data_IF_143468002226
#
_entry.id   IF_143468002226
#
_cell.length_a   1.000
_cell.length_b   1.000
_cell.length_c   1.000
_cell.angle_alpha   90.00
_cell.angle_beta   90.00
_cell.angle_gamma   90.00
#
_symmetry.space_group_name_H-M   'P 1'
#
loop_
_entity.id
_entity.type
_entity.pdbx_description
1 polymer ?
#
# COMPACT_ATOMS: atom_id res chain seq x y z
N UNK A 1 12.87 -4.85 23.25
CA UNK A 1 12.05 -3.49 23.74
C UNK A 1 10.58 -3.71 23.95
N UNK A 2 10.17 -3.69 25.07
CA UNK A 2 8.80 -3.39 25.06
C UNK A 2 8.08 -3.11 23.56
N UNK A 3 6.56 -3.47 23.24
CA UNK A 3 5.65 -3.28 22.39
C UNK A 3 5.19 -1.28 22.92
N UNK A 4 4.91 -0.42 22.19
CA UNK A 4 4.70 0.79 22.51
C UNK A 4 3.13 1.67 22.00
N UNK A 5 2.23 1.71 22.65
CA UNK A 5 0.93 2.13 22.24
C UNK A 5 0.60 3.97 22.45
N UNK A 6 0.34 4.73 22.15
CA UNK A 6 0.41 5.90 22.29
C UNK A 6 -1.40 5.71 23.15
N UNK A 7 -1.32 6.76 24.24
CA UNK A 7 -2.96 6.38 24.66
C UNK A 7 -4.14 7.02 23.79
N UNK A 8 -3.92 7.85 22.93
CA UNK A 8 -5.05 7.92 22.34
C UNK A 8 -5.20 6.94 20.94
N UNK A 9 -4.15 5.93 20.61
CA UNK A 9 -4.42 4.52 20.02
C UNK A 9 -5.47 3.66 19.87
N UNK A 10 -6.10 3.42 19.06
CA UNK A 10 -7.28 2.38 19.30
C UNK A 10 -6.74 0.65 19.11
N UNK A 11 -6.01 -0.15 19.76
CA UNK A 11 -6.01 -1.21 19.43
C UNK A 11 -6.84 -2.34 20.51
N UNK A 12 -7.07 -3.19 19.28
CA UNK A 12 -7.87 -4.46 19.74
C UNK A 12 -7.11 -5.43 20.82
N UNK A 13 -7.53 -6.15 21.58
CA UNK A 13 -6.81 -6.93 22.36
C UNK A 13 -6.83 -8.31 21.49
N UNK A 14 -7.14 -8.53 20.48
CA UNK A 14 -7.28 -9.70 19.95
C UNK A 14 -5.78 -9.30 18.69
N UNK A 15 -5.31 -8.19 18.53
CA UNK A 15 -3.99 -8.20 17.90
C UNK A 15 -2.62 -8.59 18.10
N UNK A 16 -2.07 -9.40 17.87
CA UNK A 16 -0.96 -10.27 17.70
C UNK A 16 0.52 -8.77 17.47
N UNK A 17 0.87 -8.05 18.97
CA UNK A 17 1.81 -6.88 18.17
C UNK A 17 3.35 -7.53 18.44
N UNK A 18 4.04 -7.88 17.31
CA UNK A 18 5.89 -8.39 17.85
C UNK A 18 6.82 -7.38 18.46
N UNK A 19 7.67 -7.95 19.21
CA UNK A 19 8.84 -6.84 20.14
C UNK A 19 9.00 -5.50 19.34
N UNK A 20 9.09 -4.33 19.87
CA UNK A 20 9.98 -2.94 19.85
C UNK A 20 8.60 -2.25 19.00
N UNK A 21 7.41 -3.24 18.18
CA UNK A 21 6.07 -2.20 17.57
C UNK A 21 5.79 -1.05 18.20
N UNK A 22 5.68 -0.19 17.73
CA UNK A 22 4.88 1.13 18.15
C UNK A 22 3.66 1.68 17.17
N UNK A 23 2.93 1.73 17.92
CA UNK A 23 1.70 2.56 17.31
C UNK A 23 1.55 3.75 17.95
N UNK A 24 1.13 4.61 16.41
CA UNK A 24 1.47 5.82 17.42
C UNK A 24 -0.68 6.12 17.58
N UNK A 25 -0.40 7.85 17.67
CA UNK A 25 -1.80 8.34 18.39
C UNK A 25 -2.95 8.23 17.07
N UNK A 26 -4.00 7.88 17.63
CA UNK A 26 -5.29 7.90 16.44
C UNK A 26 -5.18 7.07 15.60
N UNK A 27 -3.89 5.87 15.45
CA UNK A 27 -4.01 4.99 14.71
C UNK A 27 -5.10 3.60 15.11
N UNK A 28 -5.30 2.70 14.40
CA UNK A 28 -6.50 1.79 14.46
C UNK A 28 -5.62 0.35 13.95
N UNK A 29 -5.96 -0.40 15.01
CA UNK A 29 -5.69 -1.84 14.56
C UNK A 29 -6.60 -2.61 15.32
N UNK A 30 -6.69 -2.91 14.07
CA UNK A 30 -8.65 -4.32 14.18
C UNK A 30 -8.13 -6.13 14.73
N UNK A 31 -8.81 -6.34 15.53
CA UNK A 31 -8.66 -7.68 15.93
C UNK A 31 -7.97 -8.53 14.96
N UNK A 32 -7.40 -9.30 15.28
CA UNK A 32 -6.46 -10.71 14.49
C UNK A 32 -5.31 -10.79 13.88
N UNK A 33 -5.48 -8.71 13.51
CA UNK A 33 -4.42 -8.15 13.19
C UNK A 33 -2.76 -8.58 13.40
N UNK A 34 -1.68 -9.04 12.37
CA UNK A 34 -0.45 -9.65 12.95
C UNK A 34 0.42 -8.67 12.98
N UNK A 35 1.49 -7.88 13.41
CA UNK A 35 2.27 -7.26 13.03
C UNK A 35 3.30 -7.87 13.74
N UNK A 36 4.34 -7.89 12.80
CA UNK A 36 5.82 -8.45 13.27
C UNK A 36 6.58 -7.17 14.41
N UNK A 37 7.76 -7.40 14.12
CA UNK A 37 9.15 -6.73 15.47
C UNK A 37 9.14 -5.43 14.96
N UNK A 38 9.74 -4.35 15.78
CA UNK A 38 10.03 -3.18 15.03
C UNK A 38 8.97 -2.51 13.99
N UNK A 39 7.53 -2.90 13.94
CA UNK A 39 7.12 -2.11 13.21
C UNK A 39 6.53 -0.73 13.80
N UNK A 40 6.45 0.18 12.84
CA UNK A 40 6.35 1.66 12.90
C UNK A 40 4.68 1.70 12.29
N UNK A 41 3.33 2.15 12.84
CA UNK A 41 1.98 2.43 12.95
C UNK A 41 1.92 3.75 12.57
N UNK A 42 2.10 4.61 11.81
CA UNK A 42 1.84 5.90 12.30
C UNK A 42 0.77 6.66 12.68
N UNK A 43 0.55 8.09 13.03
CA UNK A 43 -0.67 8.78 13.81
C UNK A 43 -1.78 8.55 12.33
N UNK A 44 -3.14 7.81 12.94
CA UNK A 44 -4.45 7.88 12.08
C UNK A 44 -4.34 6.88 10.79
N UNK A 45 -3.34 5.95 11.18
CA UNK A 45 -3.01 4.68 9.71
C UNK A 45 -4.38 3.78 10.36
N UNK A 46 -4.78 2.99 9.87
CA UNK A 46 -5.37 2.01 9.95
C UNK A 46 -5.20 0.81 9.10
N UNK A 47 -5.30 -0.31 10.47
CA UNK A 47 -4.96 -1.35 9.78
C UNK A 47 -6.10 -2.77 9.98
N UNK A 48 -7.01 -2.90 9.29
CA UNK A 48 -7.78 -3.98 9.13
C UNK A 48 -7.79 -5.41 9.67
N UNK A 49 -8.55 -5.79 9.74
CA UNK A 49 -8.73 -7.03 10.78
C UNK A 49 -8.53 -8.31 10.03
N UNK A 50 -7.11 -9.41 10.56
CA UNK A 50 -6.50 -10.04 10.28
C UNK A 50 -5.50 -9.54 8.98
N UNK A 51 -5.04 -8.30 9.01
CA UNK A 51 -3.93 -7.66 8.18
C UNK A 51 -2.74 -8.41 8.89
N UNK A 52 -1.47 -8.90 8.08
CA UNK A 52 -0.33 -9.67 8.17
C UNK A 52 0.60 -8.43 8.13
N UNK A 53 1.49 -7.74 8.45
CA UNK A 53 2.68 -7.60 8.35
C UNK A 53 4.22 -8.31 8.86
N UNK A 54 4.63 -8.16 8.41
CA UNK A 54 5.95 -8.90 8.23
C UNK A 54 7.13 -7.93 9.42
N UNK A 55 8.34 -8.29 9.81
CA UNK A 55 9.33 -7.74 10.67
C UNK A 55 9.82 -6.06 10.20
N UNK A 56 9.85 -5.05 10.80
CA UNK A 56 10.30 -3.57 10.53
C UNK A 56 9.73 -3.29 8.94
N UNK A 57 8.30 -3.30 9.53
CA UNK A 57 7.48 -2.66 8.65
C UNK A 57 7.31 -1.29 9.41
N UNK A 58 6.70 -0.13 7.92
CA UNK A 58 6.57 1.17 8.11
C UNK A 58 5.25 1.24 7.62
N UNK A 59 3.68 1.87 8.54
CA UNK A 59 2.89 2.35 7.91
C UNK A 59 2.98 3.63 8.14
N UNK A 60 2.90 4.62 7.49
CA UNK A 60 3.49 6.17 7.56
C UNK A 60 1.49 7.00 7.95
N UNK A 61 1.60 7.70 8.26
CA UNK A 61 0.50 8.75 8.88
C UNK A 61 -0.64 8.35 7.63
N UNK A 62 -1.97 8.30 8.24
CA UNK A 62 -3.34 7.96 7.31
C UNK A 62 -3.25 7.27 6.23
N UNK A 63 -2.59 5.97 6.09
CA UNK A 63 -2.35 5.16 5.63
C UNK A 63 -3.72 4.54 5.71
N UNK A 64 -3.65 3.46 5.28
CA UNK A 64 -5.30 2.79 5.84
C UNK A 64 -5.09 1.45 4.50
N UNK A 65 -4.92 0.08 5.25
CA UNK A 65 -4.44 -1.12 4.92
C UNK A 65 -5.26 -2.16 5.31
N UNK A 66 -6.39 -2.06 4.02
CA UNK A 66 -7.18 -2.96 4.69
C UNK A 66 -7.53 -4.72 4.54
N UNK A 67 -8.14 -5.16 5.28
CA UNK A 67 -7.81 -6.71 5.09
C UNK A 67 -8.39 -7.24 3.77
N UNK A 68 -7.88 -8.33 3.37
CA UNK A 68 -6.56 -9.50 4.01
C UNK A 68 -5.44 -8.69 3.86
N UNK A 69 -4.85 -7.71 3.35
CA UNK A 69 -3.58 -7.31 3.02
C UNK A 69 -2.64 -7.77 4.27
N UNK A 70 -1.82 -8.17 3.12
CA UNK A 70 0.00 -8.31 3.55
C UNK A 70 1.00 -7.78 3.24
N UNK A 71 1.66 -7.36 4.18
CA UNK A 71 3.12 -7.10 4.29
C UNK A 71 4.11 -7.83 4.69
N UNK A 72 5.40 -7.80 3.70
CA UNK A 72 6.17 -8.74 4.21
C UNK A 72 7.20 -7.85 4.47
N UNK A 73 8.11 -8.43 5.60
CA UNK A 73 9.28 -7.79 6.08
C UNK A 73 9.72 -6.20 5.49
N UNK A 74 10.22 -5.52 5.97
CA UNK A 74 10.74 -4.23 5.78
C UNK A 74 10.17 -3.59 5.03
N UNK A 75 8.55 -3.54 4.49
CA UNK A 75 7.74 -2.89 3.50
C UNK A 75 7.86 -1.39 4.21
N UNK A 76 7.27 -0.57 3.38
CA UNK A 76 7.18 1.13 3.54
C UNK A 76 5.83 1.22 2.78
N UNK A 77 4.84 1.88 3.62
CA UNK A 77 3.94 2.62 3.12
C UNK A 77 3.82 3.52 3.48
N UNK A 78 3.86 4.67 2.53
CA UNK A 78 3.64 6.21 2.63
C UNK A 78 2.54 6.65 2.84
N UNK A 79 2.48 8.19 3.48
CA UNK A 79 1.48 8.64 4.25
C UNK A 79 0.44 8.77 3.04
N UNK A 80 -0.91 8.63 3.93
CA UNK A 80 -2.07 8.73 2.96
C UNK A 80 -2.43 7.11 1.93
N UNK A 81 -1.32 6.65 1.86
CA UNK A 81 -1.68 5.65 0.66
C UNK A 81 -2.94 4.94 1.31
N UNK A 82 -3.83 3.69 0.54
CA UNK A 82 -4.68 3.14 0.64
C UNK A 82 -4.46 1.92 -0.18
N UNK A 83 -5.13 0.66 0.52
CA UNK A 83 -5.07 -0.81 -0.25
C UNK A 83 -6.35 -0.70 -0.31
N UNK A 84 -6.72 -1.07 -1.14
CA UNK A 84 -8.24 -1.44 -1.40
C UNK A 84 -8.57 -3.27 -1.16
N UNK A 85 -9.71 -3.53 -0.55
CA UNK A 85 -10.08 -4.99 -0.61
C UNK A 85 -11.17 -5.25 -1.38
N UNK A 86 -12.02 -5.05 -2.27
CA UNK A 86 -12.93 -5.19 -3.28
C UNK A 86 -12.52 -5.49 -4.37
N UNK A 87 -13.10 -6.27 -5.11
CA UNK A 87 -13.09 -6.28 -6.76
C UNK A 87 -13.95 -4.97 -7.27
N UNK A 88 -14.97 -4.89 -6.86
CA UNK A 88 -16.47 -4.46 -7.33
C UNK A 88 -16.78 -3.60 -6.22
N UNK A 89 -16.62 -2.22 -5.92
CA UNK A 89 -17.20 -2.10 -4.26
C UNK A 89 -18.82 -1.44 -5.32
N UNK A 90 -19.61 -1.87 -4.24
CA UNK A 90 -21.07 -1.47 -4.43
C UNK A 90 -21.72 -1.01 -3.52
N UNK A 91 -22.45 -0.31 -3.18
CA UNK A 91 -23.19 -0.38 -2.35
C UNK A 91 -24.79 -0.99 -2.17
N UNK A 92 -24.90 -1.77 -3.26
CA UNK A 92 -26.57 -2.12 -3.27
C UNK A 92 -26.10 -3.77 -4.06
N UNK A 93 -26.57 -4.66 -4.16
CA UNK A 93 -26.68 -5.10 -5.29
C UNK A 93 -27.28 -5.24 -6.40
N UNK A 94 -27.48 -5.92 -7.81
CA UNK A 94 -28.12 -5.37 -8.82
C UNK A 94 -29.50 -5.12 -8.41
N UNK A 95 -30.33 -5.75 -7.84
CA UNK A 95 -31.86 -5.87 -7.23
C UNK A 95 -32.57 -4.38 -6.68
N UNK A 96 -31.09 -3.47 -5.96
CA UNK A 96 -31.16 -2.66 -5.20
C UNK A 96 -31.47 -2.43 -3.83
N UNK A 97 -31.27 -3.74 -3.27
CA UNK A 97 -31.14 -4.27 -1.70
C UNK A 97 -29.91 -3.82 -1.39
N UNK A 98 -29.60 -3.12 -0.18
CA UNK A 98 -28.10 -2.95 0.73
C UNK A 98 -27.49 -3.99 0.56
N UNK A 99 -26.18 -3.97 0.16
CA UNK A 99 -24.81 -5.00 -0.10
C UNK A 99 -24.37 -5.34 1.94
N UNK A 100 -24.35 -6.29 2.24
CA UNK A 100 -24.09 -6.72 3.22
C UNK A 100 -22.85 -7.31 3.06
N UNK A 101 -22.07 -7.60 4.58
CA UNK A 101 -20.77 -8.54 4.44
C UNK A 101 -20.89 -10.03 3.87
N UNK A 102 -22.02 -10.80 3.54
CA UNK A 102 -22.40 -11.90 3.53
C UNK A 102 -22.20 -11.96 2.29
N UNK A 103 -22.51 -10.61 0.95
CA UNK A 103 -22.34 -10.54 -0.21
C UNK A 103 -21.03 -10.16 -0.55
N UNK A 104 -20.33 -10.02 0.22
CA UNK A 104 -18.44 -9.74 -0.25
C UNK A 104 -17.65 -10.66 -0.11
N UNK A 105 -17.27 -11.13 -0.85
CA UNK A 105 -15.43 -11.88 -1.01
C UNK A 105 -14.32 -10.48 -0.93
N UNK A 106 -13.84 -10.73 0.27
CA UNK A 106 -12.77 -9.52 0.25
C UNK A 106 -11.30 -10.38 -0.53
N UNK A 107 -10.55 -9.58 -1.00
CA UNK A 107 -9.62 -9.68 -1.99
C UNK A 107 -8.57 -8.85 -1.28
N UNK A 108 -7.04 -9.28 -0.97
CA UNK A 108 -6.00 -8.50 -0.36
C UNK A 108 -5.08 -8.13 -1.58
N UNK A 109 -4.62 -6.91 -0.84
CA UNK A 109 -3.09 -6.65 -1.81
C UNK A 109 -2.00 -7.66 -1.00
N UNK A 110 -0.94 -7.99 -1.60
CA UNK A 110 0.22 -8.34 -1.26
C UNK A 110 1.28 -7.61 -1.64
N UNK A 111 2.28 -7.69 -0.80
CA UNK A 111 3.48 -6.01 -0.75
C UNK A 111 4.27 -7.26 -0.19
N UNK A 112 5.46 -7.63 -1.10
CA UNK A 112 6.68 -8.32 -0.93
C UNK A 112 7.70 -7.40 -0.54
N UNK A 113 8.99 -8.63 -0.05
CA UNK A 113 9.88 -7.90 1.17
C UNK A 113 10.65 -6.34 0.72
N UNK A 114 10.56 -5.76 1.22
CA UNK A 114 11.13 -4.28 1.64
C UNK A 114 10.63 -3.74 0.18
N UNK A 115 9.37 -3.81 -0.18
CA UNK A 115 9.45 -2.73 -1.30
C UNK A 115 8.45 -2.07 -0.56
N UNK A 116 8.41 -0.51 -1.27
CA UNK A 116 8.14 0.85 -0.75
C UNK A 116 7.02 1.60 -1.80
N UNK A 117 6.05 2.04 -0.95
CA UNK A 117 4.36 1.95 -1.67
C UNK A 117 4.91 4.03 -1.13
N UNK A 118 4.65 4.80 -2.39
CA UNK A 118 4.84 5.86 -2.47
C UNK A 118 4.18 6.83 -1.84
N UNK A 119 4.24 7.96 -1.31
CA UNK A 119 2.40 8.66 -0.26
C UNK A 119 1.64 8.82 -1.55
N UNK A 120 0.41 8.96 -0.99
CA UNK A 120 -0.94 8.98 -1.59
C UNK A 120 -1.06 7.49 -2.70
N UNK A 121 -0.65 7.04 -3.17
CA UNK A 121 -0.38 5.77 -4.22
C UNK A 121 -1.41 4.84 -3.31
N UNK A 122 -2.96 4.52 -4.44
CA UNK A 122 -3.98 3.84 -4.17
C UNK A 122 -3.17 2.33 -5.23
N UNK A 123 -3.38 1.04 -4.12
CA UNK A 123 -3.00 0.18 -4.99
C UNK A 123 -4.60 -0.56 -5.31
N UNK A 124 -4.90 -1.12 -5.78
CA UNK A 124 -5.77 -1.73 -6.32
C UNK A 124 -6.57 -3.41 -6.21
N UNK A 125 -6.51 -3.77 -4.96
CA UNK A 125 -6.92 -5.54 -5.05
C UNK A 125 -7.96 -6.08 -6.31
N UNK A 126 -7.61 -7.13 -6.83
CA UNK A 126 -6.52 -7.91 -6.63
C UNK A 126 -5.54 -7.61 -7.13
N UNK A 127 -4.70 -7.11 -6.66
CA UNK A 127 -3.14 -7.72 -7.20
C UNK A 127 -2.14 -6.86 -7.55
N UNK A 128 -2.10 -6.33 -6.40
CA UNK A 128 -0.05 -5.39 -6.04
C UNK A 128 0.37 -6.55 -5.58
N UNK A 129 1.52 -7.33 -6.56
CA UNK A 129 2.48 -8.12 -5.87
C UNK A 129 3.93 -7.19 -5.95
N UNK A 130 4.35 -6.13 -5.43
CA UNK A 130 5.71 -5.30 -5.58
C UNK A 130 6.58 -5.93 -4.74
N UNK A 131 7.70 -5.68 -5.12
CA UNK A 131 9.45 -6.54 -4.25
C UNK A 131 10.34 -5.85 -5.09
N UNK A 132 11.48 -5.71 -4.54
CA UNK A 132 12.49 -5.68 -4.69
C UNK A 132 13.16 -6.15 -6.15
N UNK A 133 13.05 -5.42 -7.05
CA UNK A 133 14.22 -5.91 -8.23
C UNK A 133 13.17 -6.72 -9.40
N UNK A 134 12.11 -6.55 -9.72
CA UNK A 134 11.11 -7.14 -10.47
C UNK A 134 11.49 -6.11 -11.87
N UNK A 135 12.36 -6.68 -12.68
CA UNK A 135 12.83 -6.17 -14.21
C UNK A 135 12.58 -7.31 -15.09
N UNK A 136 11.56 -8.56 -14.61
CA UNK A 136 11.33 -9.53 -14.87
C UNK A 136 10.02 -8.94 -16.22
N UNK A 137 10.25 -9.38 -17.23
CA UNK A 137 9.88 -9.52 -18.73
C UNK A 137 8.89 -10.80 -18.56
N UNK A 138 7.60 -10.79 -18.27
CA UNK A 138 6.47 -11.49 -18.44
C UNK A 138 4.82 -11.05 -18.30
N UNK A 139 4.75 -11.03 -20.13
CA UNK A 139 3.72 -10.85 -20.59
C UNK A 139 2.40 -11.61 -19.79
N UNK A 140 1.48 -11.21 -19.22
CA UNK A 140 -0.05 -11.56 -20.01
C UNK A 140 -0.48 -10.56 -19.01
N UNK A 141 -1.40 -9.67 -20.18
CA UNK A 141 -2.70 -8.35 -19.72
C UNK A 141 -3.53 -9.11 -18.87
N UNK A 142 -4.14 -8.38 -18.13
CA UNK A 142 -5.67 -7.60 -18.05
C UNK A 142 -5.31 -6.03 -17.85
N UNK A 143 -5.08 -5.23 -18.31
CA UNK A 143 -6.08 -3.79 -18.17
C UNK A 143 -7.65 -3.73 -18.26
N UNK A 144 -8.44 -3.56 -17.60
CA UNK A 144 -9.20 -3.48 -17.84
C UNK A 144 -10.26 -2.28 -18.69
N UNK A 145 -10.55 -2.93 -19.64
CA UNK A 145 -11.02 -2.72 -20.68
C UNK A 145 -12.56 -1.50 -20.22
N UNK A 146 -12.38 -0.79 -20.24
CA UNK A 146 -13.87 0.11 -20.18
C UNK A 146 -13.45 0.85 -21.26
N UNK A 147 -14.95 0.43 -21.91
CA UNK A 147 -15.34 1.02 -23.47
C UNK A 147 -15.95 2.41 -23.16
N UNK A 148 -15.28 3.52 -23.17
CA UNK A 148 -15.28 4.93 -23.32
C UNK A 148 -16.99 5.53 -23.73
N UNK A 149 -18.10 5.95 -23.39
CA UNK A 149 -18.84 6.42 -24.08
C UNK A 149 -18.03 8.06 -24.16
N UNK A 150 -18.46 9.20 -25.09
CA UNK A 150 -17.59 10.53 -25.31
C UNK A 150 -18.40 11.21 -23.67
N UNK A 151 -17.71 11.36 -23.00
CA UNK A 151 -17.63 12.30 -21.78
C UNK A 151 -16.23 12.63 -21.60
N UNK A 152 -15.60 13.87 -21.57
CA UNK A 152 -14.04 14.47 -20.96
C UNK A 152 -14.11 14.04 -19.31
N UNK A 153 -12.99 12.62 -18.90
CA UNK A 153 -12.26 12.92 -18.08
C UNK A 153 -11.06 12.71 -18.12
N UNK A 154 -10.12 13.61 -17.20
CA UNK A 154 -8.60 14.36 -16.91
C UNK A 154 -8.34 13.28 -15.99
N UNK A 155 -8.09 11.47 -16.24
CA UNK A 155 -7.66 10.87 -15.48
C UNK A 155 -6.12 10.54 -16.07
N UNK A 156 -4.88 11.06 -15.32
CA UNK A 156 -3.53 10.93 -16.16
C UNK A 156 -3.27 9.71 -15.67
N UNK A 157 -2.69 8.58 -16.47
CA UNK A 157 -2.36 7.10 -16.12
C UNK A 157 -1.24 7.21 -15.23
N UNK A 158 -1.41 6.31 -14.15
CA UNK A 158 0.29 5.93 -13.70
C UNK A 158 1.44 5.91 -14.68
N UNK A 159 2.14 6.77 -14.40
CA UNK A 159 3.41 7.28 -14.73
C UNK A 159 4.69 5.98 -14.12
N UNK A 160 5.68 5.47 -15.02
CA UNK A 160 6.67 4.78 -14.58
C UNK A 160 7.87 4.74 -13.55
N UNK A 161 7.78 4.17 -12.82
CA UNK A 161 9.03 4.58 -11.18
C UNK A 161 9.97 3.75 -11.60
N UNK A 162 11.45 4.12 -11.84
CA UNK A 162 12.82 3.71 -11.35
C UNK A 162 12.78 2.91 -9.98
N UNK A 163 13.04 1.91 -9.95
CA UNK A 163 13.61 1.29 -8.35
C UNK A 163 14.11 1.73 -7.64
N UNK A 164 13.91 1.88 -6.93
CA UNK A 164 14.90 1.87 -5.17
C UNK A 164 15.65 0.45 -5.27
N UNK A 165 16.79 1.13 -5.70
CA UNK A 165 18.09 -0.37 -5.40
C UNK A 165 18.51 -0.41 -3.79
N UNK A 166 18.94 -1.42 -3.66
CA UNK A 166 20.27 -1.22 -2.16
C UNK A 166 21.32 -1.41 -2.81
N UNK A 167 22.25 -0.58 -2.62
CA UNK A 167 23.57 -0.46 -3.21
C UNK A 167 24.51 -1.13 -1.90
N UNK A 168 24.67 -2.65 -2.44
CA UNK A 168 25.90 -3.52 -1.70
C UNK A 168 26.84 -2.28 -1.36
N UNK A 169 26.99 -2.09 0.07
CA UNK A 169 28.37 -1.74 0.69
C UNK A 169 29.34 -2.40 0.14
N UNK A 170 30.51 -1.12 -0.23
CA UNK A 170 31.87 -1.93 -0.48
C UNK A 170 32.49 -2.31 0.86
N UNK A 171 33.53 -3.00 0.96
CA UNK A 171 34.04 -3.21 1.94
C UNK A 171 34.50 -2.40 2.84
N UNK A 172 33.49 -2.23 3.99
CA UNK A 172 34.30 -1.17 5.10
C UNK A 172 33.54 0.39 4.89
N UNK A 173 32.16 0.35 4.51
CA UNK A 173 31.55 1.52 5.06
C UNK A 173 29.70 1.13 5.06
N UNK A 174 29.51 0.89 7.00
CA UNK A 174 28.18 1.16 7.13
C UNK A 174 26.60 0.37 7.19
N UNK A 175 26.14 0.50 7.66
CA UNK A 175 24.77 -0.35 7.42
C UNK A 175 24.00 -0.23 5.73
N UNK A 176 22.83 -0.74 5.42
CA UNK A 176 22.83 -0.07 3.56
C UNK A 176 21.66 0.86 4.44
N UNK A 177 21.72 1.74 3.51
CA UNK A 177 21.39 3.09 2.57
C UNK A 177 19.98 2.70 1.78
N UNK A 178 19.22 2.69 2.17
CA UNK A 178 18.02 2.89 1.03
C UNK A 178 17.89 4.29 0.36
N UNK A 179 17.61 4.30 -0.70
CA UNK A 179 17.26 5.11 -1.68
C UNK A 179 15.59 5.85 -1.42
N UNK A 180 14.96 6.97 -1.32
CA UNK A 180 13.87 7.14 -1.71
C UNK A 180 13.83 6.78 -3.04
N UNK A 181 12.41 7.10 -3.62
CA UNK A 181 12.11 6.92 -5.28
C UNK A 181 11.50 8.45 -5.40
N UNK A 182 12.14 9.55 -5.93
CA UNK A 182 11.85 10.49 -6.13
C UNK A 182 10.72 10.54 -7.45
N UNK A 183 9.08 11.24 -6.80
CA UNK A 183 8.23 11.58 -8.46
C UNK A 183 8.43 13.23 -8.41
N UNK A 184 9.07 13.15 -9.33
CA UNK A 184 9.23 14.42 -10.30
C UNK A 184 7.84 14.91 -11.00
N UNK A 185 7.00 15.66 -11.33
CA UNK A 185 6.48 15.18 -12.09
C UNK A 185 6.81 16.26 -13.83
N UNK A 186 6.57 15.10 -14.46
CA UNK A 186 7.07 15.45 -16.13
C UNK A 186 6.42 16.92 -16.68
N UNK A 187 7.19 17.93 -16.42
CA UNK A 187 6.26 19.56 -17.23
C UNK A 187 6.36 18.74 -18.86
N UNK A 188 5.12 18.97 -19.32
CA UNK A 188 5.19 18.17 -20.65
C UNK A 188 6.08 18.95 -21.62
N UNK A 189 6.44 18.93 -22.52
CA UNK A 189 7.76 19.23 -23.38
C UNK A 189 6.28 19.75 -24.62
N UNK A 190 7.20 20.64 -25.02
CA UNK A 190 5.96 21.42 -25.84
C UNK A 190 5.79 21.02 -26.95
N UNK A 191 4.36 21.10 -27.50
CA UNK A 191 3.73 20.43 -28.38
C UNK A 191 4.50 21.04 -29.81
N UNK A 192 4.96 20.05 -30.79
CA UNK A 192 5.97 20.29 -31.93
C UNK A 192 4.29 21.30 -32.81
N UNK A 193 4.44 22.25 -33.52
CA UNK A 193 3.79 23.08 -34.42
C UNK A 193 3.50 22.08 -35.67
N UNK A 194 2.68 21.61 -35.81
CA UNK A 194 2.24 20.89 -37.24
C UNK A 194 1.26 21.15 -37.98
N UNK A 195 1.46 21.85 -39.11
CA UNK A 195 0.47 22.72 -40.18
C UNK A 195 -0.55 21.65 -40.59
N UNK A 196 -2.02 22.56 -40.45
CA UNK A 196 -3.01 22.35 -40.97
C UNK A 196 -4.21 23.19 -41.20
#
# INVERSE_FOLDING_TARGET
MATRIAPSADVSQDAALGEGTSIWHLAQVREHAVLGRDCIVGRGAYIGEGVVMGDNCKVQNYALVYEPARLADGVFIGPAVTLTNDHFPRAVNPDGTLKSASDWEPVGVTIDEGASIGARAVCVAPGARGGLGHSGRRRRRHQGRTRPRPGRRSSRPPHRLGGAGRRAAGPGRGRPRWRPALVLPRLRDPVPRSRL
#
